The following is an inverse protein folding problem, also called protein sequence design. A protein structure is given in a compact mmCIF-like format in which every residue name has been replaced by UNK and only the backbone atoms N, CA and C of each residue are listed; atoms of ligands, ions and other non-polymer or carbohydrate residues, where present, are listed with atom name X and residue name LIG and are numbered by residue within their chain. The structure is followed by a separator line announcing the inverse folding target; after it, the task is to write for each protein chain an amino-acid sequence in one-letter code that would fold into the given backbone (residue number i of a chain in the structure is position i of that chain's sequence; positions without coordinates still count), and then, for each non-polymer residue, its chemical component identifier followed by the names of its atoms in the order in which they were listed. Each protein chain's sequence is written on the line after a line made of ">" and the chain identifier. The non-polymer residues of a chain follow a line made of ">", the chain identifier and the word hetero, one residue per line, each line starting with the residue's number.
data_IF_438352128724
#
_entry.id   IF_438352128724
#
_cell.length_a   1.000
_cell.length_b   1.000
_cell.length_c   1.000
_cell.angle_alpha   90.00
_cell.angle_beta   90.00
_cell.angle_gamma   90.00
#
_symmetry.space_group_name_H-M   'P 1'
#
loop_
_entity.id
_entity.type
_entity.pdbx_description
1 polymer ?
#
# COMPACT_ATOMS: atom_id res chain seq x y z
N UNK A 1 -6.02 -17.81 -6.34
CA UNK A 1 -5.59 -17.91 -4.57
C UNK A 1 -5.43 -16.76 -4.08
N UNK A 2 -5.78 -16.32 -2.76
CA UNK A 2 -5.10 -15.27 -2.31
C UNK A 2 -3.82 -15.50 -1.55
N UNK A 3 -3.46 -15.03 -1.46
CA UNK A 3 -1.56 -14.57 -0.80
C UNK A 3 -2.39 -14.60 0.65
N UNK A 4 -3.49 -14.26 1.08
CA UNK A 4 -3.65 -13.78 2.52
C UNK A 4 -4.44 -15.20 3.35
N UNK A 5 -4.45 -15.59 4.36
CA UNK A 5 -5.60 -16.47 5.30
C UNK A 5 -6.98 -15.82 5.33
N UNK A 6 -8.01 -16.40 5.62
CA UNK A 6 -9.24 -15.17 6.21
C UNK A 6 -9.21 -14.75 7.15
N UNK A 7 -8.28 -14.63 8.45
CA UNK A 7 -7.88 -13.92 9.02
C UNK A 7 -7.20 -12.31 9.07
N UNK A 8 -6.79 -13.04 8.20
CA UNK A 8 -5.22 -11.90 7.40
C UNK A 8 -6.01 -10.75 6.56
N UNK A 9 -6.78 -11.64 5.94
CA UNK A 9 -7.50 -10.91 4.90
C UNK A 9 -8.92 -10.03 5.62
N UNK A 10 -9.36 -9.95 6.49
CA UNK A 10 -9.96 -9.37 7.14
C UNK A 10 -9.60 -7.96 8.01
N UNK A 11 -8.43 -8.40 8.62
CA UNK A 11 -7.19 -7.72 8.90
C UNK A 11 -7.14 -6.62 8.51
N UNK A 12 -6.83 -7.02 7.33
CA UNK A 12 -6.72 -5.72 5.88
C UNK A 12 -7.59 -4.81 5.47
N UNK A 13 -8.84 -5.54 5.78
CA UNK A 13 -9.50 -5.06 5.17
C UNK A 13 -10.51 -4.02 6.24
N UNK A 14 -9.95 -4.54 7.34
CA UNK A 14 -10.65 -3.40 8.66
C UNK A 14 -10.07 -2.42 8.52
N UNK A 15 -8.40 -2.19 8.09
CA UNK A 15 -7.64 -1.45 8.19
C UNK A 15 -7.59 -0.10 7.46
N UNK A 16 -7.71 -0.99 5.89
CA UNK A 16 -8.01 0.12 5.08
C UNK A 16 -9.86 0.62 4.72
N UNK A 17 -11.01 -0.34 5.18
CA UNK A 17 -11.98 0.94 5.41
C UNK A 17 -12.30 1.79 6.46
N UNK A 18 -10.99 1.49 7.36
CA UNK A 18 -10.62 2.78 8.46
C UNK A 18 -10.27 3.70 7.74
N UNK A 19 -9.13 3.64 6.83
CA UNK A 19 -8.95 4.50 6.65
C UNK A 19 -9.63 4.79 5.38
N UNK A 20 -10.38 4.76 4.41
CA UNK A 20 -11.46 5.08 3.99
C UNK A 20 -12.10 6.31 4.96
N UNK A 21 -12.98 5.78 5.96
CA UNK A 21 -14.13 6.09 6.37
C UNK A 21 -13.46 7.73 7.04
N UNK A 22 -12.10 7.28 8.06
CA UNK A 22 -11.80 8.83 8.42
C UNK A 22 -10.94 9.42 7.58
N UNK A 23 -10.51 9.25 6.84
CA UNK A 23 -9.66 10.11 6.00
C UNK A 23 -10.20 10.41 4.27
N UNK A 24 -10.86 9.50 3.90
CA UNK A 24 -11.28 9.73 2.30
C UNK A 24 -10.36 8.67 1.25
N UNK A 25 -9.18 8.54 2.03
CA UNK A 25 -8.03 7.96 1.17
C UNK A 25 -8.51 6.25 1.04
N UNK A 26 -8.56 5.91 -0.48
CA UNK A 26 -8.42 4.67 -0.63
C UNK A 26 -7.15 4.10 -1.06
N UNK A 27 -6.74 3.33 -0.50
CA UNK A 27 -5.52 2.59 -0.28
C UNK A 27 -5.83 0.77 -1.14
N UNK A 28 -4.86 0.95 -2.48
CA UNK A 28 -5.59 0.17 -3.21
C UNK A 28 -3.81 -1.29 -3.20
N UNK A 29 -4.19 -2.21 -2.30
CA UNK A 29 -3.52 -3.53 -1.98
C UNK A 29 -3.23 -4.34 -3.28
N UNK A 30 -2.44 -4.58 -4.07
CA UNK A 30 -2.10 -5.90 -4.87
C UNK A 30 -1.09 -6.70 -4.82
N UNK A 31 -1.15 -8.28 -4.84
CA UNK A 31 -0.22 -8.96 -4.66
C UNK A 31 -0.12 -9.51 -5.62
N UNK A 32 0.80 -9.67 -6.55
CA UNK A 32 1.44 -10.32 -7.69
C UNK A 32 2.48 -11.25 -7.53
N UNK A 33 3.02 -12.16 -8.23
CA UNK A 33 4.08 -13.21 -8.51
C UNK A 33 5.22 -12.30 -8.61
N UNK A 34 4.88 -11.69 -9.52
CA UNK A 34 6.27 -10.09 -10.09
C UNK A 34 5.55 -9.27 -10.89
N UNK A 35 6.74 -8.33 -11.14
CA UNK A 35 6.44 -7.40 -12.05
C UNK A 35 6.63 -7.44 -13.70
N UNK A 36 6.80 -8.72 -14.36
CA UNK A 36 6.99 -8.74 -15.65
C UNK A 36 8.38 -8.36 -15.74
N UNK A 37 9.11 -8.14 -15.50
CA UNK A 37 10.55 -7.02 -16.01
C UNK A 37 10.51 -6.05 -15.70
N UNK A 38 9.34 -4.87 -15.09
CA UNK A 38 9.27 -3.79 -14.93
C UNK A 38 9.72 -3.49 -13.55
N UNK A 39 10.46 -2.50 -13.24
CA UNK A 39 10.87 -1.82 -12.38
C UNK A 39 9.24 -1.44 -11.28
N UNK A 40 9.46 -1.75 -10.00
CA UNK A 40 8.14 -1.55 -8.85
C UNK A 40 7.22 -0.31 -9.06
N UNK A 41 8.10 1.06 -8.89
CA UNK A 41 7.44 2.01 -9.40
C UNK A 41 6.76 2.19 -10.63
N UNK A 42 7.84 1.38 -11.72
CA UNK A 42 6.84 1.65 -12.80
C UNK A 42 5.57 0.89 -13.32
N UNK A 43 5.73 -0.52 -12.99
CA UNK A 43 4.41 -1.53 -13.06
C UNK A 43 3.42 -0.63 -12.04
N UNK A 44 3.29 -0.49 -11.00
CA UNK A 44 2.40 0.77 -10.09
C UNK A 44 2.28 1.74 -10.72
N UNK A 45 2.98 2.31 -11.30
CA UNK A 45 2.28 3.91 -12.02
C UNK A 45 1.27 3.46 -13.26
N UNK A 46 1.66 2.32 -14.03
CA UNK A 46 0.82 1.97 -15.03
C UNK A 46 0.09 1.30 -14.18
N UNK A 47 -0.56 0.23 -13.23
CA UNK A 47 -1.58 0.18 -12.66
C UNK A 47 -2.61 1.10 -12.32
N UNK A 48 -1.99 2.07 -11.55
CA UNK A 48 -2.70 3.51 -11.22
C UNK A 48 -3.64 4.16 -12.92
N UNK A 49 -2.86 4.69 -13.96
CA UNK A 49 -3.36 5.21 -15.37
C UNK A 49 -4.31 3.82 -15.30
N UNK A 50 -4.11 2.50 -15.81
CA UNK A 50 -4.89 1.81 -16.32
C UNK A 50 -6.38 1.65 -15.31
N UNK A 51 -6.18 1.87 -14.08
CA UNK A 51 -7.31 2.04 -13.25
C UNK A 51 -8.09 3.08 -12.91
N UNK A 52 -7.95 4.16 -13.60
CA UNK A 52 -7.79 5.62 -13.59
C UNK A 52 -8.41 6.34 -11.99
N UNK A 53 -6.77 5.97 -11.14
CA UNK A 53 -6.65 6.70 -10.36
C UNK A 53 -6.78 8.20 -9.88
N UNK A 54 -7.47 8.54 -8.97
CA UNK A 54 -7.76 9.75 -8.18
C UNK A 54 -6.57 10.38 -7.23
N UNK A 55 -6.46 11.51 -7.46
CA UNK A 55 -6.07 12.17 -6.01
C UNK A 55 -5.85 11.56 -4.55
N UNK A 56 -7.45 10.89 -4.64
CA UNK A 56 -7.45 10.30 -2.94
C UNK A 56 -6.73 8.89 -3.16
N UNK A 57 -6.15 8.07 -4.43
CA UNK A 57 -6.19 7.38 -4.50
C UNK A 57 -4.30 6.71 -4.38
N UNK A 58 -4.10 5.79 -3.54
CA UNK A 58 -2.82 5.36 -2.83
C UNK A 58 -2.63 3.89 -3.45
N UNK A 59 -1.83 2.71 -3.79
CA UNK A 59 -1.21 1.81 -4.34
C UNK A 59 -0.15 1.24 -3.25
N UNK A 60 -0.19 -0.14 -3.15
CA UNK A 60 1.04 -0.28 -2.82
C UNK A 60 0.92 -1.79 -3.35
N UNK A 61 2.07 -2.05 -4.24
CA UNK A 61 2.09 -3.35 -5.19
C UNK A 61 2.86 -4.36 -4.60
N UNK A 62 2.67 -5.18 -3.87
CA UNK A 62 3.90 -6.06 -3.80
C UNK A 62 4.00 -7.50 -4.95
N UNK A 63 5.35 -7.22 -5.00
CA UNK A 63 5.63 -8.92 -5.40
C UNK A 63 5.88 -10.02 -4.53
N UNK A 64 5.40 -11.06 -4.68
CA UNK A 64 5.32 -12.08 -3.59
C UNK A 64 6.31 -12.88 -4.37
N UNK A 65 7.50 -13.31 -5.36
CA UNK A 65 8.01 -14.35 -5.87
C UNK A 65 9.18 -13.50 -5.76
N UNK A 66 10.22 -13.12 -5.09
CA UNK A 66 11.22 -12.77 -5.08
C UNK A 66 11.08 -11.40 -4.33
N UNK A 67 10.71 -10.69 -3.24
CA UNK A 67 10.13 -9.99 -3.06
C UNK A 67 10.43 -8.61 -3.10
N UNK A 68 9.53 -7.98 -3.53
CA UNK A 68 9.72 -6.45 -3.81
C UNK A 68 8.76 -5.82 -3.59
N UNK A 69 8.61 -4.07 -3.76
CA UNK A 69 7.25 -3.88 -3.68
C UNK A 69 7.20 -2.32 -4.12
N UNK A 70 6.63 -1.70 -4.41
CA UNK A 70 5.92 0.00 -4.49
C UNK A 70 4.95 0.46 -3.84
N UNK A 71 4.89 1.63 -3.18
CA UNK A 71 4.00 2.04 -2.53
C UNK A 71 4.45 3.86 -2.96
N UNK A 72 3.36 3.64 -3.89
CA UNK A 72 2.91 5.25 -4.09
C UNK A 72 1.94 5.85 -3.51
N UNK A 73 1.54 7.01 -2.98
CA UNK A 73 0.99 8.15 -2.86
C UNK A 73 0.52 9.44 -3.39
N UNK A 74 -0.29 9.50 -4.20
CA UNK A 74 -0.45 11.25 -4.16
C UNK A 74 -0.28 12.27 -3.15
N UNK A 75 0.66 13.52 -3.81
CA UNK A 75 0.71 14.70 -2.87
C UNK A 75 -0.73 15.07 -2.05
N UNK A 76 -2.06 15.03 -2.88
CA UNK A 76 -2.57 15.39 -1.90
C UNK A 76 -3.55 14.58 -0.61
N UNK A 77 -2.99 13.30 -0.65
CA UNK A 77 -3.03 12.31 0.61
C UNK A 77 -2.20 12.74 1.44
N UNK A 78 -0.94 13.21 1.19
CA UNK A 78 -0.68 13.92 2.83
C UNK A 78 -0.07 15.07 2.66
N UNK A 79 -0.92 16.31 1.86
CA UNK A 79 -0.46 17.36 2.27
C UNK A 79 -1.02 17.78 3.39
N UNK A 80 -0.50 18.65 4.53
CA UNK A 80 -1.01 19.75 5.33
C UNK A 80 -1.29 17.98 6.30
N UNK A 81 -0.57 16.76 6.31
CA UNK A 81 -0.56 15.92 7.34
C UNK A 81 1.27 15.67 7.80
N UNK A 82 1.61 15.35 9.06
CA UNK A 82 2.88 14.56 9.31
C UNK A 82 2.96 13.05 9.00
N UNK A 83 3.36 13.20 7.73
CA UNK A 83 3.10 11.96 7.07
C UNK A 83 4.91 11.84 6.03
N UNK A 84 5.92 10.76 6.70
CA UNK A 84 7.02 10.76 6.20
C UNK A 84 6.86 9.36 5.43
N UNK A 85 6.68 9.07 4.38
CA UNK A 85 6.72 8.13 3.21
C UNK A 85 7.92 7.47 2.98
N UNK A 86 8.96 7.69 3.35
CA UNK A 86 10.03 7.89 2.91
C UNK A 86 10.81 6.46 4.33
N UNK A 87 10.05 7.22 5.70
CA UNK A 87 9.60 6.01 6.89
C UNK A 87 9.40 5.01 6.40
N UNK A 88 7.44 5.34 6.48
CA UNK A 88 7.31 4.14 6.12
C UNK A 88 7.61 3.01 5.21
N UNK A 89 8.00 3.56 4.43
CA UNK A 89 8.62 2.49 3.36
C UNK A 89 10.11 1.69 3.76
N UNK A 90 10.81 1.97 4.59
CA UNK A 90 12.11 2.10 4.74
C UNK A 90 12.35 0.81 5.95
N UNK A 91 11.07 1.29 7.33
CA UNK A 91 11.01 1.21 8.62
C UNK A 91 9.76 0.28 9.03
N UNK A 92 8.83 -0.09 8.19
CA UNK A 92 7.51 -0.37 8.41
C UNK A 92 7.25 -1.52 7.15
N UNK A 93 7.14 -0.87 6.18
CA UNK A 93 7.00 -1.62 4.95
C UNK A 93 7.82 -2.92 4.46
N UNK A 94 9.03 -2.21 4.04
CA UNK A 94 10.19 -3.34 3.51
C UNK A 94 10.52 -4.51 4.65
N UNK A 95 10.56 -4.45 5.57
CA UNK A 95 10.65 -5.48 6.53
C UNK A 95 9.72 -6.39 6.54
N UNK A 96 8.30 -6.00 6.70
CA UNK A 96 7.35 -6.89 6.56
C UNK A 96 7.26 -7.79 5.32
N UNK A 97 7.67 -7.03 4.17
CA UNK A 97 7.72 -7.44 2.93
C UNK A 97 8.77 -8.76 2.61
N UNK A 98 9.84 -7.98 3.11
CA UNK A 98 10.85 -9.10 2.87
C UNK A 98 11.37 -10.33 4.02
N UNK A 99 9.79 -10.37 5.18
CA UNK A 99 9.69 -11.71 5.57
C UNK A 99 8.34 -12.08 5.33
N UNK A 100 7.95 -11.92 4.31
CA UNK A 100 6.71 -12.57 3.36
C UNK A 100 6.04 -12.40 4.55
N UNK A 101 5.43 -11.10 5.29
CA UNK A 101 4.45 -10.73 5.83
C UNK A 101 3.50 -10.01 5.54
N UNK A 102 2.53 -10.07 4.45
CA UNK A 102 1.98 -9.46 3.48
C UNK A 102 1.18 -9.12 3.85
N UNK A 103 0.37 -9.54 4.76
CA UNK A 103 -0.71 -8.52 5.55
C UNK A 103 -0.48 -7.82 6.27
N UNK A 104 0.78 -7.78 7.45
CA UNK A 104 1.15 -6.69 7.88
C UNK A 104 1.97 -5.72 6.87
N UNK A 105 2.59 -5.86 5.86
CA UNK A 105 2.87 -5.04 5.29
C UNK A 105 2.01 -3.84 4.90
N UNK A 106 0.34 -4.61 4.31
CA UNK A 106 -0.50 -3.74 4.01
C UNK A 106 -1.11 -3.28 5.34
N UNK A 107 -1.20 -3.62 5.92
CA UNK A 107 -2.08 -3.06 7.13
C UNK A 107 -0.61 -1.72 7.73
N UNK A 108 0.18 -1.78 7.89
CA UNK A 108 1.50 -0.77 8.00
C UNK A 108 1.48 0.19 7.08
N UNK A 109 1.03 0.16 5.89
CA UNK A 109 0.67 1.12 4.95
C UNK A 109 -0.19 2.18 5.23
N UNK A 110 -1.61 1.09 5.35
CA UNK A 110 -2.75 1.91 5.58
C UNK A 110 -2.53 2.61 6.94
N UNK A 111 -2.02 2.50 8.61
CA UNK A 111 -1.64 2.75 9.39
C UNK A 111 -0.91 3.99 9.29
N UNK A 112 0.13 3.98 8.24
CA UNK A 112 0.79 5.30 8.14
C UNK A 112 0.00 6.24 7.42
N UNK A 113 -0.94 6.20 6.82
CA UNK A 113 -1.34 7.34 5.90
C UNK A 113 -2.79 7.89 6.90
N UNK A 114 -3.53 7.14 7.99
CA UNK A 114 -4.38 7.34 8.92
C UNK A 114 -4.02 8.14 9.81
N UNK A 115 -3.33 9.50 9.28
CA UNK A 115 -2.78 10.50 9.88
C UNK A 115 -3.98 11.93 10.15
N UNK A 116 -4.31 12.42 11.37
CA UNK A 116 -5.23 13.61 11.16
C UNK A 116 -4.48 14.66 10.57
N UNK A 117 -4.69 15.42 9.82
CA UNK A 117 -4.56 16.89 9.25
C UNK A 117 -3.69 17.58 10.67
N UNK A 118 -2.68 18.08 10.27
CA UNK A 118 -1.64 19.32 11.48
C UNK A 118 -2.59 19.89 11.03
#
# INVERSE_FOLDING_TARGET
>A
MGVLGPLEYDAVNRALTRLYNGRGTRLWVVYVPNFGGLKPFKWAENAMVASNFTDSDAILAIATDGPAFSFRVPNAVITGKAIDLEMIRRDRISPAVFRHEWARAAIAAAQGLDVAPS
#
